data_IF_085333853879
#
_entry.id   IF_085333853879
#
_cell.length_a   1.000
_cell.length_b   1.000
_cell.length_c   1.000
_cell.angle_alpha   90.00
_cell.angle_beta   90.00
_cell.angle_gamma   90.00
#
_symmetry.space_group_name_H-M   'P 1'
#
loop_
_entity.id
_entity.type
_entity.pdbx_description
1 polymer ?
#
# COMPACT_ATOMS: atom_id res chain seq x y z
N UNK A 1 3.19 -17.69 -6.74
CA UNK A 1 2.52 -16.40 -5.79
C UNK A 1 3.00 -14.97 -6.22
N UNK A 2 2.26 -14.32 -6.11
CA UNK A 2 1.94 -12.94 -6.33
C UNK A 2 1.99 -12.05 -5.71
N UNK A 3 3.16 -10.79 -6.08
CA UNK A 3 3.46 -9.91 -4.95
C UNK A 3 3.04 -8.84 -5.53
N UNK A 4 2.37 -8.08 -4.75
CA UNK A 4 1.41 -6.41 -5.10
C UNK A 4 2.26 -5.94 -4.15
N UNK A 5 2.67 -4.60 -4.88
CA UNK A 5 3.48 -3.42 -4.39
C UNK A 5 2.52 -2.21 -4.85
N UNK A 6 2.08 -1.16 -3.43
CA UNK A 6 2.08 -0.06 -4.04
C UNK A 6 3.14 0.86 -3.41
N UNK A 7 3.20 1.87 -3.57
CA UNK A 7 4.37 2.91 -3.77
C UNK A 7 3.57 3.82 -3.32
N UNK A 8 3.64 4.70 -1.81
CA UNK A 8 2.67 5.93 -1.72
C UNK A 8 3.93 6.79 -1.76
N UNK A 9 3.55 8.22 -2.39
CA UNK A 9 4.71 9.40 -1.81
C UNK A 9 3.85 10.81 -1.78
N UNK A 10 4.47 11.31 -0.82
CA UNK A 10 4.21 12.48 -0.26
C UNK A 10 4.59 13.37 0.19
N UNK A 11 4.58 14.80 0.62
CA UNK A 11 4.90 15.79 1.18
C UNK A 11 5.74 15.44 2.65
N UNK A 12 6.57 16.14 3.22
CA UNK A 12 6.60 15.69 4.68
C UNK A 12 5.68 15.73 5.65
N UNK A 13 5.13 16.87 4.90
CA UNK A 13 4.14 16.95 6.30
C UNK A 13 2.99 16.29 6.32
N UNK A 14 2.31 15.99 5.51
CA UNK A 14 1.81 14.34 5.36
C UNK A 14 2.14 13.17 5.94
N UNK A 15 3.02 12.77 5.88
CA UNK A 15 3.60 11.52 6.88
C UNK A 15 2.77 11.28 7.77
N UNK A 16 2.90 12.16 8.63
CA UNK A 16 1.72 11.91 10.32
C UNK A 16 0.89 11.20 10.16
N UNK A 17 0.00 11.68 9.03
CA UNK A 17 -2.12 11.68 9.21
C UNK A 17 -1.51 10.31 8.27
N UNK A 18 -0.59 10.15 7.09
CA UNK A 18 -0.52 8.84 6.50
C UNK A 18 -0.28 7.99 6.90
N UNK A 19 0.43 7.70 8.03
CA UNK A 19 0.95 6.52 9.08
C UNK A 19 -0.17 6.43 9.92
N UNK A 20 -1.20 7.40 10.61
CA UNK A 20 -2.17 7.21 11.47
C UNK A 20 -3.32 6.73 10.44
N UNK A 21 -3.91 7.35 9.21
CA UNK A 21 -4.44 6.07 8.28
C UNK A 21 -4.16 4.72 8.03
N UNK A 22 -2.68 4.65 7.48
CA UNK A 22 -2.39 3.46 7.21
C UNK A 22 -2.70 1.86 8.13
N UNK A 23 -2.30 2.78 10.13
CA UNK A 23 -2.63 1.91 11.32
C UNK A 23 -3.70 1.88 11.41
N UNK A 24 -4.75 3.05 11.34
CA UNK A 24 -6.05 3.11 12.12
C UNK A 24 -6.93 2.00 10.70
N UNK A 25 -6.67 2.34 9.51
CA UNK A 25 -8.00 1.99 8.56
C UNK A 25 -7.19 1.43 7.21
N UNK A 26 -6.39 1.25 6.85
CA UNK A 26 -5.62 0.72 5.57
C UNK A 26 -5.07 -0.70 6.13
N UNK A 27 -3.92 -0.72 6.88
CA UNK A 27 -3.65 -2.22 7.34
C UNK A 27 -4.53 -3.06 7.94
N UNK A 28 -5.53 -2.74 8.97
CA UNK A 28 -6.51 -3.20 9.53
C UNK A 28 -7.13 -3.75 8.65
N UNK A 29 -7.92 -3.11 7.37
CA UNK A 29 -8.65 -3.89 6.56
C UNK A 29 -7.93 -5.01 5.59
N UNK A 30 -6.74 -4.86 5.23
CA UNK A 30 -6.13 -5.61 4.27
C UNK A 30 -5.60 -7.08 5.48
N UNK A 31 -5.24 -6.91 6.44
CA UNK A 31 -5.45 -7.85 6.99
C UNK A 31 -6.12 -8.75 7.31
N UNK A 32 -7.39 -8.61 7.41
CA UNK A 32 -9.22 -9.03 7.36
C UNK A 32 -9.19 -10.13 6.12
N UNK A 33 -8.09 -9.62 5.13
CA UNK A 33 -8.92 -10.57 3.83
C UNK A 33 -7.88 -11.54 3.50
N UNK A 34 -8.97 -12.24 3.64
CA UNK A 34 -8.58 -14.05 3.38
C UNK A 34 -7.60 -14.36 2.33
N UNK A 35 -7.93 -13.28 1.09
CA UNK A 35 -6.92 -14.02 -0.23
C UNK A 35 -5.47 -13.67 -0.11
N UNK A 36 -5.55 -12.86 1.19
CA UNK A 36 -4.16 -12.03 1.36
C UNK A 36 -3.12 -13.20 2.28
N UNK A 37 -2.15 -13.70 1.88
CA UNK A 37 -1.18 -14.50 2.32
C UNK A 37 -1.03 -13.90 3.91
N UNK A 38 -1.53 -14.98 4.96
CA UNK A 38 -1.25 -14.49 6.29
C UNK A 38 0.19 -14.04 6.48
N UNK A 39 0.39 -13.35 6.90
CA UNK A 39 2.38 -12.62 7.75
C UNK A 39 2.50 -12.19 6.48
N UNK A 40 2.00 -11.58 5.01
CA UNK A 40 2.78 -11.20 4.09
C UNK A 40 2.97 -9.54 3.58
N UNK A 41 1.75 -9.08 4.38
CA UNK A 41 1.36 -7.64 4.66
C UNK A 41 2.50 -6.80 5.04
N UNK A 42 3.15 -6.04 4.53
CA UNK A 42 4.30 -4.95 4.89
C UNK A 42 4.04 -3.39 5.00
N UNK A 43 4.82 -2.95 5.27
CA UNK A 43 4.62 -1.35 5.05
C UNK A 43 6.16 -1.08 5.39
N UNK A 44 6.59 -0.08 4.46
CA UNK A 44 7.72 0.00 4.80
C UNK A 44 8.52 1.94 4.16
N UNK A 45 9.17 2.22 4.67
CA UNK A 45 9.24 3.64 4.59
C UNK A 45 10.87 3.76 3.84
N UNK A 46 10.71 4.20 2.39
CA UNK A 46 11.55 3.50 1.57
C UNK A 46 12.91 4.86 2.42
N UNK A 47 14.27 4.43 2.34
CA UNK A 47 15.17 5.28 2.38
C UNK A 47 15.76 6.24 1.41
N UNK A 48 16.06 6.99 1.53
CA UNK A 48 16.34 8.32 0.94
C UNK A 48 17.60 8.80 0.66
N UNK A 49 18.55 8.82 -0.47
CA UNK A 49 19.98 9.15 -0.15
C UNK A 49 19.79 10.36 -0.71
N UNK A 50 20.89 11.61 -0.20
CA UNK A 50 20.75 12.76 -0.04
C UNK A 50 20.33 13.72 0.72
N UNK A 51 20.43 14.67 0.71
CA UNK A 51 20.49 16.29 1.46
C UNK A 51 19.17 16.61 1.93
N UNK A 52 18.45 16.81 0.93
CA UNK A 52 16.97 17.17 0.62
C UNK A 52 15.93 16.20 0.48
N UNK A 53 15.19 16.48 0.94
CA UNK A 53 13.96 15.61 1.09
C UNK A 53 12.33 15.89 0.93
N UNK A 54 12.73 16.19 -0.38
CA UNK A 54 11.41 16.76 -0.71
C UNK A 54 9.93 16.17 -0.95
N UNK A 55 10.05 14.71 -0.38
CA UNK A 55 9.03 13.89 -0.66
C UNK A 55 9.06 12.50 0.39
N UNK A 56 8.57 12.16 1.02
CA UNK A 56 8.66 10.61 1.29
C UNK A 56 7.63 9.58 1.03
N UNK A 57 8.58 8.88 0.67
CA UNK A 57 7.67 7.40 0.12
C UNK A 57 7.62 6.03 1.06
N UNK A 58 6.85 5.43 0.57
CA UNK A 58 6.20 4.28 1.45
C UNK A 58 6.08 2.91 0.79
N UNK A 59 6.66 1.97 0.95
CA UNK A 59 6.24 0.69 -0.13
C UNK A 59 5.04 -0.22 0.81
N UNK A 60 4.33 -0.10 0.73
CA UNK A 60 3.01 -1.38 1.10
C UNK A 60 3.12 -2.92 -0.35
N UNK A 61 3.14 -4.08 0.48
CA UNK A 61 3.11 -4.98 0.09
C UNK A 61 3.10 -6.54 0.54
N UNK A 62 2.15 -7.07 -0.45
CA UNK A 62 1.46 -8.58 0.21
C UNK A 62 1.42 -9.51 -1.23
N UNK A 63 1.59 -10.37 -0.81
CA UNK A 63 1.00 -11.94 -1.73
C UNK A 63 -0.42 -12.16 -1.96
N UNK A 64 -0.35 -13.04 -2.65
CA UNK A 64 -1.99 -13.32 -3.10
C UNK A 64 -1.15 -14.86 -3.86
N UNK A 65 -2.06 -15.98 -3.25
CA UNK A 65 -1.74 -17.53 -4.10
C UNK A 65 -1.35 -17.06 -5.46
N UNK A 66 -2.93 -16.54 -6.26
CA UNK A 66 -2.64 -16.41 -7.76
C UNK A 66 -3.52 -15.23 -8.25
N UNK A 67 -3.49 -14.80 -9.31
CA UNK A 67 -3.74 -13.52 -9.97
C UNK A 67 -5.25 -13.35 -9.79
N UNK A 68 -5.81 -14.07 -9.98
CA UNK A 68 -7.34 -13.83 -9.47
C UNK A 68 -7.61 -13.81 -7.81
N UNK A 69 -6.35 -14.03 -7.06
CA UNK A 69 -7.08 -13.54 -5.97
C UNK A 69 -6.56 -12.41 -5.66
N UNK A 70 -5.54 -11.84 -6.34
CA UNK A 70 -5.36 -10.46 -6.63
C UNK A 70 -6.54 -9.70 -6.97
N UNK A 71 -7.11 -10.53 -8.21
CA UNK A 71 -8.01 -9.27 -8.75
C UNK A 71 -9.12 -9.15 -8.07
N UNK A 72 -9.21 -10.46 -6.95
CA UNK A 72 -10.69 -10.59 -5.82
C UNK A 72 -10.49 -9.48 -4.75
N UNK A 73 -8.97 -9.13 -4.46
CA UNK A 73 -8.75 -8.61 -2.96
C UNK A 73 -9.09 -6.82 -4.06
N UNK A 74 -8.34 -6.34 -5.29
CA UNK A 74 -8.63 -5.25 -5.29
C UNK A 74 -9.58 -5.02 -5.95
N UNK A 75 -10.57 -5.69 -6.66
CA UNK A 75 -12.53 -5.26 -6.66
C UNK A 75 -12.81 -4.96 -5.46
N UNK A 76 -12.55 -5.74 -4.42
CA UNK A 76 -13.12 -5.44 -3.36
C UNK A 76 -12.65 -4.31 -2.25
N UNK A 77 -12.07 -5.17 -1.62
CA UNK A 77 -11.26 -3.93 -0.59
C UNK A 77 -10.30 -3.42 -1.02
N UNK A 78 -9.26 -3.65 -1.86
CA UNK A 78 -8.80 -2.29 -2.38
C UNK A 78 -8.97 -1.30 -3.46
N UNK A 79 -10.85 -1.53 -3.81
CA UNK A 79 -11.24 -0.52 -4.04
C UNK A 79 -12.18 0.20 -3.16
N UNK A 80 -12.45 -0.44 -2.10
CA UNK A 80 -12.85 0.76 -1.25
C UNK A 80 -11.37 1.32 -0.22
N UNK A 81 -10.24 0.98 -0.09
CA UNK A 81 -9.35 1.47 0.75
C UNK A 81 -9.27 2.88 -0.45
N UNK A 82 -8.49 2.40 -1.64
CA UNK A 82 -8.64 3.24 -2.47
C UNK A 82 -9.16 4.82 -2.69
N UNK A 83 -10.50 4.26 -2.65
CA UNK A 83 -11.79 5.56 -2.43
C UNK A 83 -11.38 6.28 -1.37
N UNK A 84 -11.29 5.54 0.35
CA UNK A 84 -11.06 6.52 1.35
C UNK A 84 -9.61 7.05 1.35
N UNK A 85 -8.32 6.73 0.50
CA UNK A 85 -7.18 7.27 0.45
C UNK A 85 -7.68 8.20 -0.16
N UNK A 86 -8.25 8.15 -1.44
CA UNK A 86 -8.64 9.98 -2.37
C UNK A 86 -9.60 10.79 -1.39
N UNK A 87 -10.45 10.13 -0.57
CA UNK A 87 -10.99 11.06 0.10
C UNK A 87 -10.97 12.20 1.44
N UNK A 88 -9.17 11.43 1.67
CA UNK A 88 -9.16 11.44 3.11
C UNK A 88 -7.86 12.93 2.44
N UNK A 89 -6.96 12.14 1.70
CA UNK A 89 -5.97 12.84 0.84
C UNK A 89 -5.74 13.82 -0.34
N UNK A 90 -7.15 13.19 -0.99
CA UNK A 90 -6.74 13.84 -2.64
C UNK A 90 -5.45 13.44 -2.94
N UNK A 91 -4.89 14.64 -3.80
CA UNK A 91 -3.56 14.86 -4.55
C UNK A 91 -2.30 15.07 -3.56
N UNK A 92 -2.51 14.96 -1.99
CA UNK A 92 -1.60 14.92 -1.08
C UNK A 92 -0.68 13.38 -1.08
N UNK A 93 -1.37 12.68 -1.55
CA UNK A 93 -0.89 11.67 -1.65
C UNK A 93 -1.12 10.46 -2.61
N UNK A 94 0.06 10.59 -3.08
CA UNK A 94 0.25 9.56 -4.55
C UNK A 94 0.68 8.09 -4.76
N UNK A 95 -0.10 7.10 -5.16
CA UNK A 95 0.20 5.88 -4.87
C UNK A 95 0.05 5.54 -6.21
N UNK A 96 1.03 4.33 -6.82
CA UNK A 96 1.12 3.86 -8.23
C UNK A 96 1.94 2.24 -7.97
N UNK A 97 0.78 1.33 -8.47
CA UNK A 97 1.16 0.04 -7.89
C UNK A 97 1.65 -0.94 -9.09
N UNK A 98 2.65 -1.83 -8.41
CA UNK A 98 3.13 -2.87 -10.07
C UNK A 98 3.08 -4.30 -9.34
N UNK A 99 2.37 -5.48 -10.25
CA UNK A 99 2.62 -6.84 -9.59
C UNK A 99 3.67 -7.28 -10.57
N UNK A 100 4.27 -8.04 -9.45
CA UNK A 100 5.04 -9.60 -9.51
C UNK A 100 4.88 -10.37 -9.46
N UNK A 101 5.33 -11.52 -10.45
CA UNK A 101 5.71 -12.98 -10.05
C UNK A 101 6.92 -13.09 -9.28
N UNK A 102 6.12 -14.18 -8.34
CA UNK A 102 7.35 -14.78 -7.91
C UNK A 102 8.05 -15.69 -8.58
N UNK A 103 9.44 -15.55 -8.99
CA UNK A 103 10.27 -16.48 -10.12
C UNK A 103 11.01 -18.01 -8.92
N UNK A 104 11.62 -17.44 -7.47
CA UNK A 104 12.20 -18.16 -6.96
C UNK A 104 11.85 -17.97 -5.48
#
# INVERSE_FOLDING_TARGET
MILYNTTFVMAPLSEGSFLEFMQEVYLPALAQDDLIKEGSLRLHRIRQQGEEVDSISYALHFYTPTEYHLQDVLSNTGLRLAEALVARFGEAVIGFSTIMEEVR
#
